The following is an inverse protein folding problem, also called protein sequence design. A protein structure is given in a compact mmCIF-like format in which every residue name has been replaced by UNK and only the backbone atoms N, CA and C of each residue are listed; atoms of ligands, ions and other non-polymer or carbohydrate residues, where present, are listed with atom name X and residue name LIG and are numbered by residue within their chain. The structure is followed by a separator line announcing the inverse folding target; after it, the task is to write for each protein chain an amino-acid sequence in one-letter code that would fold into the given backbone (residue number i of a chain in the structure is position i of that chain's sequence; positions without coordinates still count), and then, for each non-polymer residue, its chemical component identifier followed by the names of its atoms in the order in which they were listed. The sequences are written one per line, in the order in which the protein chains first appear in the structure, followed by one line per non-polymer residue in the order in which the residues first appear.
data_IF_390771577748
#
_entry.id   IF_390771577748
#
_cell.length_a   1.000
_cell.length_b   1.000
_cell.length_c   1.000
_cell.angle_alpha   90.00
_cell.angle_beta   90.00
_cell.angle_gamma   90.00
#
_symmetry.space_group_name_H-M   'P 1'
#
loop_
_entity.id
_entity.type
_entity.pdbx_description
1 polymer ?
#
# COMPACT_ATOMS: atom_id res chain seq x y z
N UNK A 1 -14.92 -7.07 -70.06
CA UNK A 1 -14.31 -7.21 -68.94
C UNK A 1 -14.90 -6.40 -67.98
N UNK A 2 -15.03 -7.18 -66.71
CA UNK A 2 -14.76 -6.37 -65.58
C UNK A 2 -14.05 -6.89 -64.65
N UNK A 3 -13.53 -5.47 -63.52
CA UNK A 3 -12.40 -5.63 -63.18
C UNK A 3 -13.10 -6.10 -61.60
N UNK A 4 -12.01 -6.46 -61.02
CA UNK A 4 -12.85 -7.38 -59.47
C UNK A 4 -12.42 -5.93 -58.23
N UNK A 5 -13.07 -5.27 -58.01
CA UNK A 5 -13.21 -4.30 -57.11
C UNK A 5 -13.22 -4.71 -55.89
N UNK A 6 -14.00 -5.58 -55.82
CA UNK A 6 -14.32 -6.14 -54.22
C UNK A 6 -13.08 -7.19 -53.79
N UNK A 7 -12.31 -7.65 -53.93
CA UNK A 7 -11.01 -8.54 -53.52
C UNK A 7 -10.18 -7.75 -52.71
N UNK A 8 -9.76 -6.24 -52.98
CA UNK A 8 -9.27 -5.74 -52.11
C UNK A 8 -9.90 -5.06 -50.97
N UNK A 9 -11.27 -4.89 -50.89
CA UNK A 9 -12.27 -4.72 -49.73
C UNK A 9 -11.98 -5.56 -48.97
N UNK A 10 -12.11 -6.57 -49.09
CA UNK A 10 -12.12 -7.97 -48.42
C UNK A 10 -10.83 -8.43 -47.05
N UNK A 11 -9.72 -7.60 -48.06
CA UNK A 11 -8.46 -8.06 -47.22
C UNK A 11 -8.22 -7.15 -46.18
N UNK A 12 -8.72 -5.60 -46.65
CA UNK A 12 -8.58 -4.59 -45.42
C UNK A 12 -9.13 -4.72 -44.12
N UNK A 13 -10.71 -5.51 -44.07
CA UNK A 13 -11.36 -5.75 -43.23
C UNK A 13 -10.69 -7.02 -42.01
N UNK A 14 -10.03 -7.70 -42.56
CA UNK A 14 -9.26 -8.66 -42.52
C UNK A 14 -8.33 -8.59 -41.41
N UNK A 15 -7.38 -7.74 -41.72
CA UNK A 15 -6.40 -6.81 -41.14
C UNK A 15 -6.76 -6.27 -39.64
N UNK A 16 -7.86 -5.10 -40.25
CA UNK A 16 -8.39 -4.71 -39.24
C UNK A 16 -8.98 -5.09 -37.77
N UNK A 17 -9.14 -6.43 -38.41
CA UNK A 17 -10.24 -7.41 -37.59
C UNK A 17 -8.81 -7.91 -36.42
N UNK A 18 -7.94 -8.11 -36.70
CA UNK A 18 -7.13 -9.35 -36.46
C UNK A 18 -6.07 -7.87 -35.23
N UNK A 19 -5.99 -6.64 -35.48
CA UNK A 19 -5.49 -5.74 -34.89
C UNK A 19 -6.58 -5.37 -33.63
N UNK A 20 -7.94 -5.45 -33.56
CA UNK A 20 -8.72 -5.74 -32.41
C UNK A 20 -8.59 -6.56 -31.00
N UNK A 21 -8.20 -7.70 -31.63
CA UNK A 21 -8.38 -9.30 -30.90
C UNK A 21 -7.25 -8.66 -30.04
N UNK A 22 -5.83 -8.68 -30.35
CA UNK A 22 -4.71 -8.11 -29.54
C UNK A 22 -4.91 -7.08 -28.48
N UNK A 23 -5.54 -6.02 -28.63
CA UNK A 23 -5.63 -4.97 -27.33
C UNK A 23 -6.61 -5.51 -25.98
N UNK A 24 -7.48 -6.12 -26.24
CA UNK A 24 -8.53 -6.91 -25.31
C UNK A 24 -8.18 -8.23 -24.56
N UNK A 25 -7.29 -9.45 -25.00
CA UNK A 25 -6.31 -9.65 -24.18
C UNK A 25 -5.48 -9.63 -22.93
N UNK A 26 -4.70 -8.18 -23.33
CA UNK A 26 -3.85 -7.53 -22.22
C UNK A 26 -4.48 -6.59 -21.90
N UNK A 27 -5.49 -6.37 -21.81
CA UNK A 27 -6.36 -5.82 -21.12
C UNK A 27 -6.99 -6.50 -19.65
N UNK A 28 -7.32 -7.76 -19.69
CA UNK A 28 -7.63 -8.83 -19.03
C UNK A 28 -6.66 -9.10 -18.01
N UNK A 29 -5.46 -8.83 -18.48
CA UNK A 29 -3.71 -9.43 -17.23
C UNK A 29 -3.93 -8.25 -16.92
N UNK A 30 -4.28 -7.00 -16.80
CA UNK A 30 -3.32 -5.79 -15.90
C UNK A 30 -4.86 -5.96 -15.26
N UNK A 31 -5.84 -6.40 -15.23
CA UNK A 31 -7.22 -6.03 -14.07
C UNK A 31 -7.08 -6.70 -13.09
N UNK A 32 -6.52 -7.59 -12.85
CA UNK A 32 -6.33 -8.88 -11.91
C UNK A 32 -5.27 -9.51 -11.39
N UNK A 33 -4.41 -8.21 -11.55
CA UNK A 33 -3.04 -8.33 -10.71
C UNK A 33 -2.84 -6.97 -9.85
N UNK A 34 -2.96 -7.46 -8.20
CA UNK A 34 -3.12 -6.63 -7.03
C UNK A 34 -2.14 -5.38 -7.03
N UNK A 35 -2.77 -4.25 -7.63
CA UNK A 35 -2.24 -2.85 -7.88
C UNK A 35 -0.43 -2.45 -6.82
N UNK A 36 -0.69 -3.53 -5.60
CA UNK A 36 -0.10 -3.47 -4.52
C UNK A 36 0.66 -4.69 -3.98
N UNK A 37 1.70 -5.30 -3.94
CA UNK A 37 2.07 -6.27 -3.32
C UNK A 37 2.27 -6.31 -2.77
N UNK A 38 1.68 -7.43 -1.36
CA UNK A 38 1.36 -7.55 0.10
C UNK A 38 2.99 -7.49 0.45
N UNK A 39 4.31 -7.40 0.01
CA UNK A 39 5.10 -7.30 0.74
C UNK A 39 5.53 -5.94 0.34
N UNK A 40 4.84 -4.77 -0.26
CA UNK A 40 4.96 -3.65 -0.40
C UNK A 40 4.14 -2.77 0.55
N UNK A 41 2.97 -3.28 0.72
CA UNK A 41 1.96 -2.66 1.65
C UNK A 41 2.31 -3.16 3.32
N UNK A 42 3.00 -4.29 3.46
CA UNK A 42 3.96 -4.43 4.48
C UNK A 42 5.33 -3.50 5.33
N UNK A 43 5.92 -3.53 4.34
CA UNK A 43 7.19 -2.60 4.19
C UNK A 43 6.33 -1.26 4.54
N UNK A 44 5.02 -0.65 3.56
CA UNK A 44 4.50 0.66 4.06
C UNK A 44 4.08 0.68 5.29
N UNK A 45 3.41 -0.09 6.08
CA UNK A 45 2.98 -0.35 6.86
C UNK A 45 3.54 -0.21 8.24
N UNK A 46 5.08 -1.04 8.06
CA UNK A 46 6.31 -0.82 9.45
C UNK A 46 6.41 0.18 9.31
N UNK A 47 6.52 0.78 7.77
CA UNK A 47 7.36 2.23 8.38
C UNK A 47 7.04 2.98 9.02
N UNK A 48 5.45 3.22 8.97
CA UNK A 48 4.70 4.13 9.59
C UNK A 48 4.75 4.14 10.93
N UNK A 49 4.97 2.55 11.57
CA UNK A 49 4.32 1.96 12.70
C UNK A 49 6.30 2.45 13.68
N UNK A 50 7.54 2.30 12.48
CA UNK A 50 8.77 2.43 13.53
C UNK A 50 8.73 4.04 13.25
N UNK A 51 8.21 5.04 12.59
CA UNK A 51 8.41 6.81 12.36
C UNK A 51 7.28 6.39 13.93
N UNK A 52 6.27 5.89 14.21
CA UNK A 52 5.71 6.62 15.98
C UNK A 52 6.21 6.11 16.38
N UNK A 53 6.74 4.89 16.81
CA UNK A 53 7.60 4.28 17.58
C UNK A 53 8.58 5.23 17.77
N UNK A 54 9.39 6.01 17.27
CA UNK A 54 10.24 6.70 17.09
C UNK A 54 10.27 8.01 17.53
N UNK A 55 8.76 8.94 16.98
CA UNK A 55 8.63 10.02 17.54
C UNK A 55 7.76 10.05 19.48
N UNK A 56 7.00 8.59 19.65
CA UNK A 56 6.85 8.64 20.87
C UNK A 56 7.79 8.73 21.90
N UNK A 57 8.79 8.08 21.98
CA UNK A 57 10.27 7.52 22.27
C UNK A 57 10.98 9.35 22.97
N UNK A 58 10.76 9.52 21.08
CA UNK A 58 11.60 11.17 21.45
C UNK A 58 11.02 11.93 22.30
N UNK A 59 9.50 12.32 21.86
CA UNK A 59 8.64 13.96 22.41
C UNK A 59 8.27 13.10 23.70
N UNK A 60 7.61 12.23 24.35
CA UNK A 60 7.01 12.01 24.68
C UNK A 60 7.90 11.46 26.53
N UNK A 61 8.24 10.08 25.76
CA UNK A 61 8.85 9.16 26.59
C UNK A 61 10.76 10.16 27.18
N UNK A 62 11.21 10.59 26.55
CA UNK A 62 12.40 11.26 26.84
C UNK A 62 12.40 12.39 27.58
N UNK A 63 11.17 12.65 26.86
CA UNK A 63 11.43 14.27 27.27
C UNK A 63 10.10 13.98 29.15
N UNK A 64 9.22 13.20 28.90
CA UNK A 64 8.57 13.07 30.26
C UNK A 64 8.95 12.04 31.91
N UNK A 65 9.91 11.20 31.31
CA UNK A 65 10.81 10.41 31.85
C UNK A 65 11.86 10.39 32.24
N UNK A 66 12.69 10.99 30.78
CA UNK A 66 13.80 11.24 31.42
C UNK A 66 14.51 12.10 31.40
N UNK A 67 13.97 13.52 31.09
CA UNK A 67 14.17 15.09 31.13
C UNK A 67 13.28 15.71 32.39
N UNK A 68 12.55 15.80 32.50
CA UNK A 68 11.45 15.70 33.72
C UNK A 68 11.61 15.12 34.58
N UNK A 69 11.63 13.91 34.28
CA UNK A 69 10.99 13.27 35.90
C UNK A 69 9.83 13.33 36.04
N UNK A 70 8.32 13.62 35.41
CA UNK A 70 7.34 14.00 36.06
C UNK A 70 6.25 12.52 36.34
N UNK A 71 6.97 11.96 35.50
CA UNK A 71 5.82 10.18 35.00
C UNK A 71 6.91 9.04 34.78
N UNK A 72 6.45 7.75 35.60
CA UNK A 72 7.20 6.74 34.47
C UNK A 72 6.68 6.04 33.71
N UNK A 73 7.09 5.05 33.22
CA UNK A 73 6.39 4.09 31.96
C UNK A 73 6.40 2.60 32.52
N UNK A 74 5.45 2.43 32.67
CA UNK A 74 4.96 1.04 33.13
C UNK A 74 3.95 0.21 32.43
N UNK A 75 4.16 -0.91 32.47
CA UNK A 75 2.88 -2.27 31.72
C UNK A 75 1.83 -2.28 32.39
N UNK A 76 1.56 -1.73 33.40
CA UNK A 76 0.12 -1.32 34.46
C UNK A 76 0.29 -0.13 34.48
N UNK A 77 0.59 0.77 33.03
CA UNK A 77 -0.04 2.43 32.99
C UNK A 77 -0.85 2.50 33.83
N UNK A 78 -2.38 2.11 33.85
CA UNK A 78 -3.69 2.90 34.21
C UNK A 78 -3.51 2.45 35.36
N UNK A 79 -3.19 1.48 36.40
CA UNK A 79 -2.88 1.24 37.85
C UNK A 79 -1.80 2.13 38.01
N UNK A 80 -0.56 2.22 37.56
CA UNK A 80 0.49 3.27 38.12
C UNK A 80 0.40 4.70 37.76
N UNK A 81 -0.21 5.22 36.89
CA UNK A 81 -0.87 6.40 36.53
C UNK A 81 0.53 6.67 35.88
N UNK A 82 1.27 5.76 35.08
CA UNK A 82 2.38 6.00 34.07
C UNK A 82 2.24 5.77 32.47
N UNK A 83 3.17 6.46 31.95
CA UNK A 83 3.24 6.03 30.68
C UNK A 83 2.83 4.99 29.66
N UNK A 84 2.28 4.56 29.14
CA UNK A 84 2.20 3.49 27.81
C UNK A 84 3.58 3.22 27.53
N UNK A 85 4.06 1.25 27.41
CA UNK A 85 5.36 1.63 26.76
C UNK A 85 5.12 1.29 25.39
N UNK A 86 5.83 1.73 24.35
CA UNK A 86 5.66 2.01 23.49
C UNK A 86 5.32 0.31 22.46
N UNK A 87 5.67 -0.82 23.13
CA UNK A 87 5.06 -1.37 22.29
C UNK A 87 3.62 -1.72 22.69
N UNK A 88 3.12 -1.35 23.88
CA UNK A 88 1.39 -1.49 23.78
C UNK A 88 0.63 -0.20 23.32
N UNK A 89 1.49 0.79 22.96
CA UNK A 89 0.84 1.87 21.75
C UNK A 89 0.18 1.45 20.74
N UNK A 90 1.12 -0.16 20.39
CA UNK A 90 1.15 -0.52 18.88
C UNK A 90 -0.73 -1.45 18.84
N UNK A 91 -0.73 -1.88 20.06
CA UNK A 91 -2.15 -2.24 20.27
C UNK A 91 -3.97 -1.67 20.35
N UNK A 92 -3.34 -0.26 20.57
CA UNK A 92 -4.14 0.40 20.69
C UNK A 92 -4.40 1.22 19.66
N UNK A 93 -3.66 1.49 18.44
CA UNK A 93 -3.91 2.23 17.28
C UNK A 93 -4.92 1.67 16.51
N UNK A 94 -6.36 0.85 16.69
CA UNK A 94 -6.99 -0.07 16.08
C UNK A 94 -8.44 0.84 16.70
#
# INVERSE_FOLDING_TARGET
MKTPRNLKSTLAVAVTALVASSGIAVATEVADQPMITPKAMADALHLVMDSDRTVYTRKIVNRLVKKEKVIKASEHYDDDKALVLPAQMFRYGS
#
